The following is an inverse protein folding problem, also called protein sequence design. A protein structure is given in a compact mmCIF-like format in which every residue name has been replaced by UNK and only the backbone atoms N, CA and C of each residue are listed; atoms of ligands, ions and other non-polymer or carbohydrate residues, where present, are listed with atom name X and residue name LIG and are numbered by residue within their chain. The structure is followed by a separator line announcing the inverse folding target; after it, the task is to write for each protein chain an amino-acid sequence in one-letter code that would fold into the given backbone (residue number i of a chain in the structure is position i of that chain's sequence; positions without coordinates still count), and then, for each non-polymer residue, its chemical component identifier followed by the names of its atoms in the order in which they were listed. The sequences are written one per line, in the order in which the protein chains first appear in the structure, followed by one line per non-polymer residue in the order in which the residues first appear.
data_IF_284816368487
#
_entry.id   IF_284816368487
#
_cell.length_a   1.000
_cell.length_b   1.000
_cell.length_c   1.000
_cell.angle_alpha   90.00
_cell.angle_beta   90.00
_cell.angle_gamma   90.00
#
_symmetry.space_group_name_H-M   'P 1'
#
loop_
_entity.id
_entity.type
_entity.pdbx_description
1 polymer ?
#
# COMPACT_ATOMS: atom_id res chain seq x y z
N UNK A 1 -17.18 15.70 14.91
CA UNK A 1 -17.28 14.57 13.75
C UNK A 1 -16.37 13.91 13.80
N UNK A 2 -15.95 12.30 13.91
CA UNK A 2 -15.13 11.62 13.56
C UNK A 2 -14.38 11.39 12.22
N UNK A 3 -13.34 11.66 11.77
CA UNK A 3 -13.36 11.36 10.11
C UNK A 3 -13.17 9.39 9.99
N UNK A 4 -13.49 8.81 9.26
CA UNK A 4 -13.69 7.36 8.73
C UNK A 4 -12.41 7.32 7.93
N UNK A 5 -11.44 6.44 7.95
CA UNK A 5 -10.29 5.98 7.79
C UNK A 5 -10.31 4.91 7.00
N UNK A 6 -10.11 4.31 6.17
CA UNK A 6 -9.87 3.18 5.59
C UNK A 6 -8.59 2.77 4.39
N UNK A 7 -7.48 2.36 5.33
CA UNK A 7 -5.92 1.88 4.82
C UNK A 7 -6.09 0.80 4.98
N UNK A 8 -4.86 -0.25 3.90
CA UNK A 8 -4.49 -1.45 4.24
C UNK A 8 -3.43 -1.37 3.11
N UNK A 9 -2.14 -0.52 3.77
CA UNK A 9 -1.10 -0.90 2.03
C UNK A 9 -0.50 -1.82 2.08
N UNK A 10 -0.47 -2.46 2.87
CA UNK A 10 0.13 -4.16 2.51
C UNK A 10 -0.95 -4.89 1.67
N UNK A 11 -2.37 -4.73 1.76
CA UNK A 11 -3.07 -5.59 0.84
C UNK A 11 -3.16 -4.86 -0.44
N UNK A 12 -3.01 -3.58 -0.56
CA UNK A 12 -2.86 -2.86 -2.25
C UNK A 12 -1.68 -3.31 -2.61
N UNK A 13 -0.59 -3.49 -1.86
CA UNK A 13 0.82 -3.78 -2.62
C UNK A 13 0.33 -5.44 -3.09
N UNK A 14 -0.15 -6.19 -2.26
CA UNK A 14 -0.41 -7.73 -2.51
C UNK A 14 -1.09 -7.75 -3.42
N UNK A 15 -2.14 -6.90 -4.24
CA UNK A 15 -3.22 -6.65 -4.90
C UNK A 15 -2.52 -6.63 -6.54
N UNK A 16 -1.40 -5.36 -6.13
CA UNK A 16 -0.68 -5.15 -6.77
C UNK A 16 0.53 -6.22 -7.50
N UNK A 17 0.98 -6.94 -6.80
CA UNK A 17 1.36 -8.82 -6.99
C UNK A 17 0.92 -9.37 -7.76
N UNK A 18 -0.55 -9.52 -7.35
CA UNK A 18 -1.15 -10.35 -8.41
C UNK A 18 -1.41 -9.95 -9.45
N UNK A 19 -1.62 -9.20 -9.45
CA UNK A 19 -1.87 -8.40 -10.77
C UNK A 19 -0.73 -8.49 -11.78
N UNK A 20 0.85 -8.19 -11.26
CA UNK A 20 2.49 -8.15 -11.79
C UNK A 20 2.45 -9.53 -12.75
N UNK A 21 2.15 -10.96 -11.72
CA UNK A 21 1.93 -12.75 -11.68
C UNK A 21 0.58 -12.49 -13.15
N UNK A 22 -0.38 -12.11 -13.13
CA UNK A 22 -0.98 -11.88 -13.93
C UNK A 22 -0.98 -11.02 -15.42
N UNK A 23 -0.24 -10.16 -15.39
CA UNK A 23 -0.04 -9.49 -16.39
C UNK A 23 1.85 -10.22 -17.19
N UNK A 24 2.33 -10.91 -16.46
CA UNK A 24 3.64 -11.91 -17.29
C UNK A 24 3.00 -13.37 -17.48
N UNK A 25 1.76 -13.68 -17.71
CA UNK A 25 1.76 -14.74 -18.19
C UNK A 25 1.24 -16.12 -16.98
N UNK A 26 1.61 -15.82 -16.17
CA UNK A 26 1.91 -16.75 -15.02
C UNK A 26 1.21 -16.62 -13.67
N UNK A 27 -0.74 -16.34 -13.53
CA UNK A 27 -1.31 -16.18 -12.39
C UNK A 27 -1.00 -16.89 -11.57
N UNK A 28 -1.06 -16.42 -10.12
CA UNK A 28 -0.98 -17.02 -8.96
C UNK A 28 -2.13 -17.79 -8.69
N UNK A 29 -2.56 -18.68 -7.97
CA UNK A 29 -3.61 -19.53 -7.67
C UNK A 29 -4.39 -18.29 -6.99
N UNK A 30 -5.79 -18.50 -6.97
CA UNK A 30 -6.83 -18.03 -6.34
C UNK A 30 -6.86 -17.79 -5.26
N UNK A 31 -6.61 -18.85 -4.52
CA UNK A 31 -6.47 -19.49 -2.76
C UNK A 31 -5.41 -18.90 -2.70
N UNK A 32 -4.26 -18.33 -3.24
CA UNK A 32 -2.63 -18.12 -2.44
C UNK A 32 -3.17 -17.25 -1.69
N UNK A 33 -2.60 -17.14 -0.16
CA UNK A 33 -2.48 -16.35 0.70
C UNK A 33 -1.29 -15.58 0.23
N UNK A 34 -2.09 -14.34 1.02
CA UNK A 34 -1.09 -12.65 0.73
C UNK A 34 0.46 -13.25 0.99
N UNK A 35 0.58 -13.38 2.28
CA UNK A 35 2.28 -14.19 2.31
C UNK A 35 2.83 -14.98 1.46
N UNK A 36 1.94 -16.19 0.84
CA UNK A 36 2.68 -17.06 -0.60
C UNK A 36 2.97 -16.23 -1.57
N UNK A 37 1.90 -14.93 -2.11
CA UNK A 37 1.80 -14.56 -3.14
C UNK A 37 3.65 -13.42 -2.85
N UNK A 38 3.42 -12.61 -1.77
CA UNK A 38 4.57 -11.82 -1.49
C UNK A 38 6.50 -12.72 -1.53
N UNK A 39 5.90 -13.83 -0.77
CA UNK A 39 7.24 -14.67 -0.93
C UNK A 39 6.79 -15.17 -2.31
N UNK A 40 6.54 -15.48 -3.48
CA UNK A 40 6.68 -15.61 -4.57
C UNK A 40 7.21 -14.50 -5.61
N UNK A 41 6.68 -13.48 -5.28
CA UNK A 41 7.03 -12.25 -6.18
C UNK A 41 8.62 -11.85 -5.67
N UNK A 42 8.94 -12.32 -4.36
CA UNK A 42 10.67 -11.42 -4.15
C UNK A 42 11.59 -12.60 -4.40
N UNK A 43 11.08 -14.58 -4.77
CA UNK A 43 11.63 -15.24 -5.04
C UNK A 43 11.92 -15.30 -6.69
N UNK A 44 11.38 -13.99 -7.68
CA UNK A 44 11.88 -14.09 -8.80
C UNK A 44 13.30 -13.25 -8.82
N UNK A 45 13.85 -12.70 -7.80
CA UNK A 45 15.14 -11.79 -7.96
C UNK A 45 16.10 -12.38 -6.48
N UNK A 46 15.18 -13.12 -5.80
CA UNK A 46 16.27 -12.88 -4.63
C UNK A 46 17.23 -14.29 -4.58
N UNK A 47 18.71 -14.57 -4.21
CA UNK A 47 19.21 -15.54 -4.51
C UNK A 47 19.03 -17.02 -3.65
N UNK A 48 18.23 -16.90 -2.83
CA UNK A 48 18.10 -17.74 -1.69
C UNK A 48 16.02 -17.73 -1.25
N UNK A 49 16.09 -18.64 -0.73
CA UNK A 49 14.42 -18.37 0.09
C UNK A 49 14.81 -17.87 1.38
N UNK A 50 15.78 -17.53 1.79
CA UNK A 50 16.06 -16.87 3.13
C UNK A 50 15.92 -15.41 2.72
N UNK A 51 16.91 -15.17 1.97
CA UNK A 51 17.28 -13.76 1.36
C UNK A 51 15.51 -13.16 1.21
N UNK A 52 14.71 -14.11 -0.12
CA UNK A 52 13.11 -14.07 -0.03
C UNK A 52 12.53 -13.64 0.99
N UNK A 53 12.95 -14.00 2.34
CA UNK A 53 11.48 -13.78 3.52
C UNK A 53 12.50 -12.76 3.74
N UNK A 54 13.24 -12.64 4.20
CA UNK A 54 13.98 -11.28 4.81
C UNK A 54 13.83 -10.03 3.77
N UNK A 55 13.67 -9.96 2.57
CA UNK A 55 12.83 -8.83 1.74
C UNK A 55 11.25 -8.86 2.35
N UNK A 56 10.88 -10.01 2.26
CA UNK A 56 8.87 -10.21 2.60
C UNK A 56 8.61 -9.32 3.83
N UNK A 57 9.65 -9.68 5.29
CA UNK A 57 9.48 -9.02 6.10
C UNK A 57 9.95 -7.71 6.32
N UNK A 58 10.88 -7.27 5.53
CA UNK A 58 11.88 -5.66 5.52
C UNK A 58 10.02 -5.09 4.81
N UNK A 59 9.30 -5.63 4.09
CA UNK A 59 8.88 -5.32 3.19
C UNK A 59 7.38 -4.78 3.99
N UNK A 60 6.84 -6.12 4.80
CA UNK A 60 5.72 -5.78 5.53
C UNK A 60 5.63 -4.99 6.23
N UNK A 61 7.08 -5.06 7.52
CA UNK A 61 7.13 -3.43 8.60
C UNK A 61 7.19 -2.14 7.83
N UNK A 62 7.95 -2.21 6.78
CA UNK A 62 7.75 -0.76 5.98
C UNK A 62 6.33 -0.32 5.64
N UNK A 63 5.69 -1.31 5.06
CA UNK A 63 4.35 -0.77 4.82
C UNK A 63 3.54 -0.52 5.79
N UNK A 64 3.59 -0.85 6.71
CA UNK A 64 3.41 -1.13 8.62
C UNK A 64 3.23 0.07 9.22
N UNK A 65 4.46 0.59 9.16
CA UNK A 65 5.08 1.83 9.61
C UNK A 65 4.67 2.79 8.83
N UNK A 66 4.40 2.76 7.65
CA UNK A 66 3.90 3.90 6.69
C UNK A 66 2.40 4.08 7.00
N UNK A 67 1.66 3.06 6.58
CA UNK A 67 0.55 2.84 7.55
C UNK A 67 -0.12 3.79 8.93
N UNK A 68 0.94 3.43 9.65
CA UNK A 68 0.82 3.56 11.05
C UNK A 68 1.28 5.32 10.99
N UNK A 69 2.14 5.53 10.54
CA UNK A 69 2.72 7.30 10.24
C UNK A 69 1.53 7.80 9.82
N UNK A 70 0.62 7.20 8.63
CA UNK A 70 -0.38 7.81 7.92
C UNK A 70 -1.51 8.34 9.47
N UNK A 71 -1.64 7.03 9.93
CA UNK A 71 -3.09 7.33 10.97
C UNK A 71 -2.71 8.25 12.14
N UNK A 72 -1.25 8.01 12.55
CA UNK A 72 -0.93 8.83 13.56
C UNK A 72 -1.22 9.86 13.65
N UNK A 73 -0.34 10.96 12.67
CA UNK A 73 -0.48 12.28 12.27
C UNK A 73 -1.56 12.74 11.06
N UNK A 74 -2.59 11.54 10.55
CA UNK A 74 -4.01 12.02 10.18
C UNK A 74 -4.76 13.30 10.64
N UNK A 75 -4.91 13.63 11.17
CA UNK A 75 -5.44 14.66 12.26
C UNK A 75 -4.71 15.97 12.39
N UNK A 76 -3.56 15.77 12.43
CA UNK A 76 -2.78 16.67 12.76
C UNK A 76 -2.07 17.59 11.88
N UNK A 77 -1.56 16.81 10.29
CA UNK A 77 -1.06 16.98 9.39
C UNK A 77 -1.35 16.87 7.99
N UNK A 78 -2.32 15.38 7.95
CA UNK A 78 -2.93 15.03 6.32
C UNK A 78 -4.20 15.24 6.24
N UNK A 79 -5.08 15.34 6.94
CA UNK A 79 -6.48 16.11 6.91
C UNK A 79 -6.45 17.31 6.22
N UNK A 80 -5.56 18.13 7.58
CA UNK A 80 -5.59 19.50 7.01
C UNK A 80 -4.89 19.99 5.72
N UNK A 81 -3.93 19.14 5.67
CA UNK A 81 -3.44 19.62 4.19
C UNK A 81 -4.28 18.79 2.96
N UNK A 82 -4.23 17.59 2.90
CA UNK A 82 -5.80 17.10 2.16
C UNK A 82 -6.55 18.83 1.85
N UNK A 83 -7.59 18.97 2.62
CA UNK A 83 -8.12 19.85 2.70
C UNK A 83 -7.98 21.52 2.12
N UNK A 84 -6.72 21.75 2.63
CA UNK A 84 -6.32 22.91 2.28
C UNK A 84 -5.62 22.89 0.47
N UNK A 85 -5.55 22.01 -0.18
CA UNK A 85 -4.77 21.84 -1.33
C UNK A 85 -5.70 21.10 -2.12
N UNK A 86 -6.87 20.49 -2.08
CA UNK A 86 -7.83 19.90 -2.92
C UNK A 86 -9.19 20.44 -2.67
N UNK A 87 -9.40 21.19 -1.18
CA UNK A 87 -10.72 21.83 -1.18
C UNK A 87 -11.89 20.62 -0.37
N UNK A 88 -11.36 19.42 -0.40
CA UNK A 88 -12.11 18.26 -0.29
C UNK A 88 -12.57 18.84 1.05
N UNK A 89 -13.91 18.17 1.37
CA UNK A 89 -14.93 18.93 2.94
C UNK A 89 -15.39 17.69 2.77
N UNK A 90 -15.24 15.93 2.80
CA UNK A 90 -15.97 15.04 3.54
C UNK A 90 -15.11 14.12 4.63
N UNK A 91 -15.60 13.62 5.54
CA UNK A 91 -15.22 13.05 6.54
C UNK A 91 -14.99 11.29 6.02
N UNK A 92 -14.89 10.82 5.01
CA UNK A 92 -14.46 9.53 4.34
C UNK A 92 -13.38 9.79 3.81
N UNK A 93 -12.29 9.26 4.00
CA UNK A 93 -10.82 9.05 3.74
C UNK A 93 -10.23 7.27 3.17
N UNK A 94 -10.51 7.24 2.38
CA UNK A 94 -9.42 5.84 1.60
C UNK A 94 -7.85 5.62 1.32
N UNK A 95 -7.24 5.83 1.48
CA UNK A 95 -5.55 5.31 1.24
C UNK A 95 -5.60 4.20 0.72
N UNK A 96 -4.76 4.36 -0.70
CA UNK A 96 -4.24 3.61 -1.29
C UNK A 96 -3.05 2.83 -1.74
N UNK A 97 -2.59 2.44 -1.35
CA UNK A 97 -0.77 2.11 -2.12
C UNK A 97 -0.81 1.61 -3.64
N UNK A 98 -0.35 2.63 -4.50
CA UNK A 98 -0.05 2.04 -5.67
C UNK A 98 0.99 2.36 -6.42
N UNK A 99 1.57 1.47 -7.21
CA UNK A 99 2.90 1.91 -8.22
C UNK A 99 2.37 2.31 -9.56
N UNK A 100 2.95 3.46 -10.28
CA UNK A 100 3.34 3.94 -11.21
C UNK A 100 3.92 5.13 -10.92
N UNK A 101 5.36 4.82 -12.38
CA UNK A 101 6.26 5.67 -12.29
C UNK A 101 6.97 5.91 -10.65
N UNK A 102 6.41 4.88 -9.68
CA UNK A 102 7.36 5.32 -8.49
C UNK A 102 5.89 4.70 -7.74
N UNK A 103 6.16 4.35 -6.41
CA UNK A 103 5.50 4.14 -5.14
C UNK A 103 4.36 5.73 -4.91
N UNK A 104 3.08 5.34 -4.32
CA UNK A 104 2.64 6.35 -4.09
C UNK A 104 1.60 5.91 -2.95
N UNK A 105 1.18 6.80 -2.18
CA UNK A 105 0.17 6.71 -1.22
C UNK A 105 -1.31 7.28 -1.63
N UNK A 106 -2.22 7.11 -2.62
CA UNK A 106 -3.05 7.96 -2.59
C UNK A 106 -4.42 8.10 -1.87
N UNK A 107 -5.20 9.57 -1.54
CA UNK A 107 -6.32 9.31 -0.69
C UNK A 107 -7.53 9.31 -1.92
N UNK A 108 -8.30 8.35 -2.29
CA UNK A 108 -8.93 8.01 -3.14
C UNK A 108 -10.19 9.48 -3.16
N UNK A 109 -10.78 10.03 -2.41
CA UNK A 109 -11.92 10.93 -2.29
C UNK A 109 -11.14 12.25 -2.89
N UNK A 110 -10.01 12.62 -2.50
CA UNK A 110 -9.18 13.80 -2.92
C UNK A 110 -8.76 13.98 -4.22
N UNK A 111 -7.77 12.45 -4.44
CA UNK A 111 -6.93 12.39 -5.59
C UNK A 111 -5.66 13.04 -4.79
N UNK A 112 -5.40 13.39 -3.64
CA UNK A 112 -4.62 13.62 -3.03
C UNK A 112 -3.22 12.74 -2.86
N UNK A 113 -2.07 12.86 -3.01
CA UNK A 113 -1.31 12.05 -2.90
C UNK A 113 -0.17 12.66 -1.87
N UNK A 114 -0.24 11.50 -0.77
CA UNK A 114 0.73 11.85 0.27
C UNK A 114 2.48 12.13 -0.32
N UNK A 115 3.14 12.62 0.64
CA UNK A 115 4.45 13.06 0.12
C UNK A 115 5.12 11.92 1.02
N UNK A 116 5.89 11.05 0.09
CA UNK A 116 6.49 9.89 0.97
C UNK A 116 8.18 10.48 1.14
#
# INVERSE_FOLDING_TARGET
MKNEIEINLYKDWIDTVKEVFRGSGHPLPDSISDREAAFAYFSQTAQSDEEAEQRLEANEERLSSMEQIILEHFETVIAPDIRSKTGYTGDRFTFQWLYNQGEHVVEKHSSYRIPL
#
